data_IF_458745173827
#
_entry.id   IF_458745173827
#
_cell.length_a   1.000
_cell.length_b   1.000
_cell.length_c   1.000
_cell.angle_alpha   90.00
_cell.angle_beta   90.00
_cell.angle_gamma   90.00
#
_symmetry.space_group_name_H-M   'P 1'
#
loop_
_entity.id
_entity.type
_entity.pdbx_description
1 polymer ?
#
# COMPACT_ATOMS: atom_id res chain seq x y z
N UNK A 1 2.40 9.14 6.47
CA UNK A 1 3.45 9.45 7.38
C UNK A 1 4.11 10.63 6.53
N UNK A 2 4.08 10.04 5.07
CA UNK A 2 4.69 11.13 3.88
C UNK A 2 4.13 12.30 3.34
N UNK A 3 2.81 12.36 3.77
CA UNK A 3 2.09 13.63 3.66
C UNK A 3 2.10 14.52 5.01
N UNK A 4 2.31 13.35 6.24
CA UNK A 4 2.69 14.46 7.95
C UNK A 4 3.80 15.15 7.75
N UNK A 5 4.58 14.57 7.26
CA UNK A 5 6.40 15.17 7.02
C UNK A 5 6.46 16.31 6.24
N UNK A 6 5.75 16.55 5.16
CA UNK A 6 6.08 17.51 4.43
C UNK A 6 4.38 18.24 4.45
N UNK A 7 3.32 18.28 5.36
CA UNK A 7 2.45 19.26 5.35
C UNK A 7 3.16 20.37 6.63
N UNK A 8 2.56 21.52 6.00
CA UNK A 8 2.78 23.29 7.07
C UNK A 8 2.25 22.81 8.66
N UNK A 9 2.63 21.91 9.37
CA UNK A 9 2.28 21.93 10.78
C UNK A 9 2.20 22.70 11.38
N UNK A 10 2.87 24.55 11.55
CA UNK A 10 1.80 25.38 11.68
C UNK A 10 0.53 25.55 11.97
N UNK A 11 0.06 25.15 10.61
CA UNK A 11 -1.36 25.26 10.08
C UNK A 11 -2.39 24.36 10.31
N UNK A 12 -1.72 22.96 9.94
CA UNK A 12 -2.62 21.51 9.85
C UNK A 12 -2.22 20.45 11.09
N UNK A 13 -2.13 20.41 12.26
CA UNK A 13 -1.24 19.05 13.04
C UNK A 13 -2.47 18.11 13.34
N UNK A 14 -1.41 16.88 12.53
CA UNK A 14 -2.05 15.78 12.83
C UNK A 14 -1.88 15.03 14.14
N UNK A 15 -2.99 13.90 14.46
CA UNK A 15 -2.72 13.69 15.72
C UNK A 15 -3.41 12.23 15.57
N UNK A 16 -2.60 10.63 15.98
CA UNK A 16 -2.98 9.42 15.71
C UNK A 16 -3.64 8.68 16.41
N UNK A 17 -4.82 8.32 15.63
CA UNK A 17 -5.47 7.10 16.61
C UNK A 17 -4.96 5.71 16.02
N UNK A 18 -4.35 4.57 16.49
CA UNK A 18 -4.41 3.12 16.56
C UNK A 18 -5.33 2.42 17.17
N UNK A 19 -5.95 1.62 16.26
CA UNK A 19 -6.38 0.09 17.11
C UNK A 19 -5.57 -1.15 17.79
N UNK A 20 -4.35 -0.65 17.56
CA UNK A 20 -3.46 -1.89 18.36
C UNK A 20 -3.00 -1.00 19.71
N UNK A 21 -2.90 -2.01 20.86
CA UNK A 21 -2.70 -1.56 21.84
C UNK A 21 -1.04 -1.77 22.18
N UNK A 22 -0.30 -1.45 21.52
CA UNK A 22 1.33 -1.51 21.17
C UNK A 22 1.89 -0.32 20.53
N UNK A 23 3.07 0.16 21.02
CA UNK A 23 3.78 1.27 19.93
C UNK A 23 4.18 0.72 19.06
N UNK A 24 3.93 1.32 17.49
CA UNK A 24 4.63 0.62 16.47
C UNK A 24 5.70 1.83 15.80
N UNK A 25 6.44 1.48 14.50
CA UNK A 25 7.24 1.85 14.36
C UNK A 25 7.78 3.49 13.92
N UNK A 26 6.35 3.96 14.01
CA UNK A 26 6.21 5.66 13.53
C UNK A 26 5.85 6.52 14.13
N UNK A 27 5.64 5.56 15.63
CA UNK A 27 5.26 6.79 16.98
C UNK A 27 6.25 7.92 17.66
N UNK A 28 7.23 7.02 17.60
CA UNK A 28 8.41 8.14 17.87
C UNK A 28 8.67 9.26 17.06
N UNK A 29 8.37 9.04 15.74
CA UNK A 29 8.15 9.67 14.84
C UNK A 29 7.43 10.84 14.33
N UNK A 30 6.31 10.25 14.81
CA UNK A 30 5.06 10.82 15.22
C UNK A 30 5.07 11.75 16.14
N UNK A 31 5.33 11.82 17.38
CA UNK A 31 5.52 12.63 18.56
C UNK A 31 6.67 13.35 18.50
N UNK A 32 8.05 13.22 17.81
CA UNK A 32 8.97 14.24 17.90
C UNK A 32 8.38 15.79 16.45
N UNK A 33 7.72 14.76 16.06
CA UNK A 33 6.90 16.33 14.79
C UNK A 33 5.47 16.92 14.87
N UNK A 34 5.44 16.65 16.45
CA UNK A 34 4.39 17.60 17.44
C UNK A 34 2.85 16.49 17.53
N UNK A 35 2.64 15.50 16.94
CA UNK A 35 1.81 14.94 17.46
C UNK A 35 1.73 14.12 18.12
N UNK A 36 0.09 13.60 18.64
CA UNK A 36 -0.26 13.06 19.78
C UNK A 36 -0.28 11.35 19.09
N UNK A 37 -0.28 10.26 19.90
CA UNK A 37 -0.48 9.19 19.88
C UNK A 37 -1.98 8.51 20.74
N UNK A 38 -3.08 7.77 20.32
CA UNK A 38 -3.80 7.63 20.92
C UNK A 38 -4.06 5.96 20.61
N UNK A 39 -4.27 5.27 22.08
CA UNK A 39 -4.07 3.55 21.30
C UNK A 39 -5.70 3.09 22.02
N UNK A 40 -6.42 3.18 20.69
CA UNK A 40 -8.48 2.40 21.13
C UNK A 40 -8.38 1.19 21.02
N UNK A 41 -9.40 0.55 21.83
CA UNK A 41 -9.29 -0.91 21.89
C UNK A 41 -9.50 -1.73 20.48
N UNK A 42 -9.38 -2.86 19.96
CA UNK A 42 -9.16 -3.22 18.93
C UNK A 42 -10.42 -3.48 18.45
N UNK A 43 -11.24 -3.12 17.05
CA UNK A 43 -12.11 -3.81 16.22
C UNK A 43 -12.67 -4.71 16.44
N UNK A 44 -12.77 -5.75 17.00
CA UNK A 44 -13.39 -6.60 17.14
C UNK A 44 -14.99 -7.04 17.34
N UNK A 45 -15.66 -7.34 17.45
CA UNK A 45 -17.16 -7.88 17.33
C UNK A 45 -17.52 -7.58 19.33
N UNK A 46 -16.77 -8.02 19.75
CA UNK A 46 -17.07 -8.72 20.94
C UNK A 46 -16.29 -7.08 21.84
N UNK A 47 -15.90 -6.35 21.24
CA UNK A 47 -15.28 -5.49 22.28
C UNK A 47 -15.66 -3.93 21.34
N UNK A 48 -16.90 -3.92 20.68
CA UNK A 48 -17.34 -2.60 20.48
C UNK A 48 -18.09 -1.83 21.40
N UNK A 49 -18.81 -2.56 22.57
CA UNK A 49 -19.50 -1.56 23.47
C UNK A 49 -18.11 -1.12 24.17
N UNK A 50 -17.03 -1.59 24.92
CA UNK A 50 -15.58 -1.20 25.23
C UNK A 50 -15.10 -0.04 24.38
N UNK A 51 -15.10 -0.03 23.00
CA UNK A 51 -14.56 0.60 21.75
C UNK A 51 -15.68 2.15 21.72
N UNK A 52 -16.87 2.05 21.66
CA UNK A 52 -18.01 2.80 21.41
C UNK A 52 -17.70 3.86 23.36
N UNK A 53 -17.47 3.21 23.95
CA UNK A 53 -17.04 4.02 25.51
C UNK A 53 -15.81 4.63 25.82
N UNK A 54 -14.62 3.73 25.35
CA UNK A 54 -13.76 4.15 25.17
C UNK A 54 -13.60 6.12 24.09
N UNK A 55 -14.70 5.72 23.07
CA UNK A 55 -14.22 6.67 22.44
C UNK A 55 -15.17 7.95 22.41
N UNK A 56 -16.46 7.80 22.81
CA UNK A 56 -17.58 8.55 23.73
C UNK A 56 -16.25 9.72 24.78
N UNK A 57 -15.70 9.01 25.86
CA UNK A 57 -15.12 9.16 26.62
C UNK A 57 -13.94 10.83 25.79
N UNK A 58 -12.67 9.73 24.71
CA UNK A 58 -12.09 10.27 23.79
C UNK A 58 -12.66 11.57 23.43
N UNK A 59 -13.86 11.81 22.74
CA UNK A 59 -13.85 12.91 22.45
C UNK A 59 -14.89 14.05 23.47
N UNK A 60 -15.34 13.73 24.37
CA UNK A 60 -15.29 14.15 25.54
C UNK A 60 -14.66 15.22 26.61
N UNK A 61 -12.70 14.71 26.36
CA UNK A 61 -11.49 15.06 26.72
C UNK A 61 -10.87 15.83 25.41
N UNK A 62 -11.58 15.93 24.45
CA UNK A 62 -10.31 16.25 23.16
C UNK A 62 -11.97 17.04 22.36
N UNK A 63 -12.15 18.17 23.15
CA UNK A 63 -13.27 18.88 21.81
C UNK A 63 -12.76 19.65 20.71
N UNK A 64 -11.27 19.94 20.61
CA UNK A 64 -10.70 20.36 19.71
C UNK A 64 -10.43 19.99 18.46
N UNK A 65 -10.89 18.34 18.20
CA UNK A 65 -10.78 17.99 17.39
C UNK A 65 -12.03 17.75 16.25
N UNK A 66 -12.10 18.78 15.45
CA UNK A 66 -12.45 19.16 14.17
C UNK A 66 -12.84 18.57 13.30
N UNK A 67 -11.98 17.61 12.55
CA UNK A 67 -12.01 17.08 11.79
C UNK A 67 -11.42 15.37 11.84
N UNK A 68 -12.01 14.26 11.59
CA UNK A 68 -11.74 12.94 11.98
C UNK A 68 -11.57 12.34 10.68
N UNK A 69 -10.58 12.20 10.33
CA UNK A 69 -9.77 11.19 9.09
C UNK A 69 -9.74 9.80 9.17
N UNK A 70 -10.51 9.25 8.27
CA UNK A 70 -10.37 7.24 8.30
C UNK A 70 -10.30 7.03 7.80
N UNK A 71 -9.01 6.06 7.78
CA UNK A 71 -8.23 4.88 6.88
C UNK A 71 -8.64 3.66 6.90
N UNK A 72 -9.59 3.06 7.41
CA UNK A 72 -9.51 1.50 7.46
C UNK A 72 -10.67 1.21 6.69
N UNK A 73 -10.87 1.92 5.43
CA UNK A 73 -11.79 1.26 4.36
C UNK A 73 -13.26 1.41 4.99
N UNK A 74 -14.35 0.13 4.52
CA UNK A 74 -15.38 -0.25 5.12
C UNK A 74 -15.61 -0.04 7.10
N UNK A 75 -14.57 -0.54 7.76
CA UNK A 75 -14.31 -0.45 8.87
C UNK A 75 -13.77 0.81 9.77
N UNK A 76 -14.25 1.71 8.67
CA UNK A 76 -14.18 3.48 8.69
C UNK A 76 -15.64 3.82 9.28
N UNK A 77 -16.24 2.88 9.66
CA UNK A 77 -17.76 2.78 10.07
C UNK A 77 -17.84 3.12 11.05
N UNK A 78 -16.91 2.66 11.93
CA UNK A 78 -17.46 2.62 13.32
C UNK A 78 -17.07 3.62 13.87
N UNK A 79 -15.39 4.18 13.94
CA UNK A 79 -14.62 5.54 14.58
C UNK A 79 -15.55 6.60 13.62
N UNK A 80 -16.23 6.45 12.44
CA UNK A 80 -16.77 7.98 12.20
C UNK A 80 -18.59 7.92 12.76
N UNK A 81 -19.10 6.47 13.03
CA UNK A 81 -19.99 6.83 13.74
C UNK A 81 -19.99 7.30 15.12
N UNK A 82 -18.68 6.82 16.13
CA UNK A 82 -18.74 7.67 17.59
C UNK A 82 -18.01 9.04 16.92
N UNK A 83 -17.48 9.53 16.02
CA UNK A 83 -17.19 11.21 15.61
C UNK A 83 -18.55 11.87 15.53
N UNK A 84 -19.71 10.88 15.09
CA UNK A 84 -20.63 11.50 14.26
C UNK A 84 -21.36 11.79 15.51
N UNK A 85 -21.48 10.94 16.65
CA UNK A 85 -22.43 11.15 17.65
C UNK A 85 -21.79 12.15 18.73
N UNK A 86 -20.75 12.24 18.80
CA UNK A 86 -19.31 13.45 19.31
C UNK A 86 -20.29 14.97 18.79
N UNK A 87 -20.57 14.59 17.83
CA UNK A 87 -21.13 16.03 16.87
C UNK A 87 -19.69 16.19 15.49
N UNK A 88 -19.07 15.75 16.06
CA UNK A 88 -17.41 16.44 14.76
C UNK A 88 -17.66 16.64 13.68
N UNK A 89 -17.67 18.04 13.39
CA UNK A 89 -18.12 18.40 11.77
C UNK A 89 -17.64 17.70 10.84
N UNK A 90 -16.70 17.73 11.08
CA UNK A 90 -16.21 16.91 9.67
C UNK A 90 -15.30 15.76 9.74
N UNK A 91 -16.17 14.58 9.47
CA UNK A 91 -15.78 13.23 8.69
C UNK A 91 -15.78 12.46 7.69
N UNK A 92 -14.20 12.34 7.40
CA UNK A 92 -13.79 11.54 6.21
C UNK A 92 -13.64 10.26 6.33
N UNK A 93 -14.37 10.04 5.06
CA UNK A 93 -14.49 8.58 4.63
C UNK A 93 -12.64 8.08 4.07
N UNK A 94 -12.22 7.35 3.84
CA UNK A 94 -10.97 7.31 2.94
C UNK A 94 -10.81 5.64 2.73
N UNK A 95 -10.88 5.52 0.88
CA UNK A 95 -11.16 4.50 0.63
C UNK A 95 -9.47 4.01 0.00
N UNK A 96 -9.28 3.09 0.38
CA UNK A 96 -7.78 2.44 0.00
C UNK A 96 -7.22 1.54 -0.95
N UNK A 97 -8.54 0.09 -0.94
CA UNK A 97 -8.93 -0.98 -1.50
C UNK A 97 -9.88 -0.56 -2.24
N UNK A 98 -10.19 -1.49 -3.77
CA UNK A 98 -11.20 -2.14 -4.81
C UNK A 98 -11.87 -3.45 -4.30
N UNK A 99 -12.01 -3.76 -3.23
CA UNK A 99 -11.95 -5.39 -2.83
C UNK A 99 -12.21 -5.26 -1.34
N UNK A 100 -12.97 -6.41 -0.71
CA UNK A 100 -12.66 -6.72 0.73
C UNK A 100 -12.04 -8.08 0.78
N UNK A 101 -11.09 -8.36 1.67
CA UNK A 101 -10.91 -9.61 2.15
C UNK A 101 -12.06 -10.43 2.43
N UNK A 102 -12.28 -11.36 1.80
CA UNK A 102 -13.14 -12.84 2.03
C UNK A 102 -12.80 -13.57 3.87
N UNK A 103 -12.22 -12.81 4.46
CA UNK A 103 -12.31 -13.35 5.98
C UNK A 103 -13.62 -13.49 6.80
N UNK A 104 -13.47 -14.05 8.25
CA UNK A 104 -14.41 -14.29 9.05
C UNK A 104 -15.20 -12.79 9.06
N UNK A 105 -15.02 -11.82 9.32
CA UNK A 105 -15.85 -10.95 9.12
C UNK A 105 -16.27 -10.09 8.37
N UNK A 106 -15.96 -11.11 6.72
CA UNK A 106 -16.83 -10.09 4.98
C UNK A 106 -17.81 -9.85 5.46
N UNK A 107 -18.83 -10.44 5.42
CA UNK A 107 -20.21 -9.93 5.95
C UNK A 107 -20.52 -8.68 6.95
N UNK A 108 -19.78 -8.87 7.97
CA UNK A 108 -20.02 -7.02 8.55
C UNK A 108 -19.23 -6.00 8.14
N UNK A 109 -17.88 -6.19 7.17
CA UNK A 109 -17.31 -5.26 6.41
C UNK A 109 -18.59 -4.49 4.95
N UNK A 110 -18.96 -5.39 4.49
CA UNK A 110 -19.75 -5.38 3.98
C UNK A 110 -21.21 -4.82 4.25
N UNK A 111 -21.69 -4.81 5.13
CA UNK A 111 -23.04 -4.51 5.81
C UNK A 111 -22.39 -2.55 6.22
N UNK A 112 -21.16 -2.40 7.03
CA UNK A 112 -20.55 -1.39 6.93
C UNK A 112 -20.23 -0.43 5.66
N UNK A 113 -20.14 -0.92 4.63
CA UNK A 113 -19.72 -0.56 3.55
C UNK A 113 -20.57 0.23 3.07
N UNK A 114 -22.25 -0.55 3.20
CA UNK A 114 -23.66 0.36 2.59
C UNK A 114 -23.54 1.63 3.47
N UNK A 115 -23.23 1.85 5.34
CA UNK A 115 -23.92 2.50 5.90
C UNK A 115 -22.31 3.57 6.27
N UNK A 116 -21.71 3.40 5.46
CA UNK A 116 -20.10 4.19 5.75
C UNK A 116 -20.79 5.98 5.01
N UNK A 117 -21.95 5.97 4.28
CA UNK A 117 -22.41 6.99 3.92
C UNK A 117 -23.50 8.15 4.83
N UNK A 118 -23.52 7.25 5.77
CA UNK A 118 -24.67 7.76 6.65
C UNK A 118 -24.14 8.34 7.69
N UNK A 119 -22.49 8.17 8.27
CA UNK A 119 -21.66 8.52 9.31
C UNK A 119 -20.46 9.35 8.96
N UNK A 120 -20.10 8.95 7.10
CA UNK A 120 -19.33 10.21 6.84
C UNK A 120 -20.02 11.39 6.26
N UNK A 121 -19.33 12.56 6.16
CA UNK A 121 -19.84 13.94 5.18
C UNK A 121 -19.05 14.30 4.31
N UNK A 122 -17.18 13.43 4.39
CA UNK A 122 -16.36 13.91 3.58
C UNK A 122 -15.98 12.59 3.15
N UNK A 123 -15.54 12.11 1.84
CA UNK A 123 -15.49 10.93 1.15
C UNK A 123 -13.75 11.05 0.31
N UNK A 124 -12.53 10.68 0.20
CA UNK A 124 -11.37 10.61 -0.19
C UNK A 124 -10.86 9.31 -0.84
N UNK A 125 -10.33 8.94 -1.77
CA UNK A 125 -9.61 7.68 -2.14
C UNK A 125 -8.57 7.99 -2.36
N UNK A 126 -7.77 6.38 -2.92
CA UNK A 126 -6.26 7.24 -2.92
C UNK A 126 -6.06 6.88 -4.58
N UNK A 127 -7.23 6.80 -5.20
CA UNK A 127 -7.48 6.45 -6.92
C UNK A 127 -8.99 6.45 -6.96
N UNK A 128 -9.56 6.48 -8.22
CA UNK A 128 -10.63 6.33 -8.66
C UNK A 128 -11.66 5.14 -9.04
N UNK A 129 -10.51 4.17 -8.71
CA UNK A 129 -11.40 2.56 -8.29
C UNK A 129 -11.90 2.30 -7.16
N UNK A 130 -10.84 2.57 -6.31
CA UNK A 130 -11.30 2.91 -4.90
C UNK A 130 -12.31 3.33 -4.58
N UNK A 131 -12.26 4.64 -4.73
CA UNK A 131 -13.45 5.58 -4.49
C UNK A 131 -14.66 5.25 -4.89
N UNK A 132 -14.71 4.80 -6.35
CA UNK A 132 -16.01 4.23 -6.86
C UNK A 132 -16.77 3.25 -6.28
N UNK A 133 -15.39 2.40 -5.49
CA UNK A 133 -15.89 0.86 -4.70
C UNK A 133 -16.50 0.99 -3.36
N UNK A 134 -15.78 2.17 -2.86
CA UNK A 134 -16.62 2.45 -1.28
C UNK A 134 -17.79 3.25 -1.30
N UNK A 135 -17.99 4.52 -1.83
CA UNK A 135 -18.91 5.66 -2.52
C UNK A 135 -19.89 5.02 -3.17
N UNK A 136 -19.63 4.60 -4.09
CA UNK A 136 -20.33 4.63 -5.15
C UNK A 136 -20.09 5.98 -6.23
N UNK A 137 -21.39 6.00 -7.23
CA UNK A 137 -21.65 7.56 -7.70
C UNK A 137 -21.32 9.05 -7.27
N UNK A 138 -21.38 8.92 -5.52
CA UNK A 138 -20.82 9.96 -4.76
C UNK A 138 -19.26 10.60 -5.20
N UNK A 139 -19.31 11.76 -4.93
CA UNK A 139 -18.27 12.77 -5.92
C UNK A 139 -17.55 12.35 -4.00
N UNK A 140 -16.23 12.19 -4.80
CA UNK A 140 -15.23 11.86 -3.38
C UNK A 140 -13.50 12.66 -4.10
N UNK A 141 -12.63 13.17 -3.08
CA UNK A 141 -11.38 13.78 -3.56
C UNK A 141 -10.55 12.40 -3.65
N UNK A 142 -9.65 12.68 -4.98
CA UNK A 142 -8.67 11.94 -4.74
C UNK A 142 -7.64 12.39 -4.35
N UNK A 143 -6.53 11.43 -3.41
CA UNK A 143 -5.54 12.09 -2.91
C UNK A 143 -4.51 11.07 -2.93
N UNK A 144 -3.22 10.88 -3.96
CA UNK A 144 -2.17 9.93 -4.26
C UNK A 144 -1.82 9.58 -3.12
N UNK A 145 -1.14 8.32 -3.26
CA UNK A 145 -0.50 7.40 -2.28
C UNK A 145 0.88 8.26 -2.53
N UNK A 146 1.66 9.33 -2.23
CA UNK A 146 2.46 9.86 -2.95
C UNK A 146 3.66 9.33 -1.86
N UNK A 147 4.79 9.16 -2.23
CA UNK A 147 6.01 8.41 -1.65
C UNK A 147 7.35 10.12 -1.76
N UNK A 148 8.20 9.67 -0.99
CA UNK A 148 9.72 10.51 -1.08
C UNK A 148 10.44 10.12 -1.88
N UNK A 149 10.53 9.98 -3.43
CA UNK A 149 10.82 9.65 -4.29
C UNK A 149 12.60 9.07 -4.82
N UNK A 150 12.60 10.61 -4.35
CA UNK A 150 14.68 10.47 -4.06
C UNK A 150 15.01 9.61 -3.61
N UNK A 151 14.68 8.92 -2.71
CA UNK A 151 14.59 7.32 -1.80
C UNK A 151 15.24 6.10 -3.04
N UNK A 152 14.30 5.78 -4.22
CA UNK A 152 13.64 5.53 -5.27
C UNK A 152 14.49 5.31 -6.43
N UNK A 153 14.82 6.53 -6.63
CA UNK A 153 15.98 7.01 -8.12
C UNK A 153 17.01 5.84 -8.36
N UNK A 154 16.66 5.19 -9.69
CA UNK A 154 17.57 4.30 -9.81
C UNK A 154 19.56 4.96 -9.44
N UNK A 155 20.46 3.73 -9.10
CA UNK A 155 21.18 4.63 -8.90
C UNK A 155 22.17 3.19 -9.36
N UNK A 156 23.16 3.14 -10.18
CA UNK A 156 24.01 1.92 -10.65
C UNK A 156 24.62 1.24 -9.65
N UNK A 157 25.47 2.20 -8.80
CA UNK A 157 26.34 2.09 -8.18
C UNK A 157 25.84 0.90 -6.62
N UNK A 158 24.15 1.50 -6.22
CA UNK A 158 23.69 0.72 -5.18
C UNK A 158 23.46 -0.49 -5.67
N UNK A 159 22.86 -0.18 -7.30
CA UNK A 159 22.75 -1.69 -7.74
C UNK A 159 23.74 -2.32 -7.67
N UNK A 160 25.00 -2.34 -7.83
CA UNK A 160 26.18 -2.71 -7.83
C UNK A 160 26.77 -3.56 -6.47
N UNK A 161 26.38 -2.84 -5.46
CA UNK A 161 26.54 -3.15 -4.28
C UNK A 161 25.67 -3.90 -3.44
N UNK A 162 24.43 -3.81 -3.76
CA UNK A 162 23.07 -4.51 -3.10
C UNK A 162 23.08 -6.06 -3.71
N UNK A 163 23.40 -6.18 -5.32
CA UNK A 163 23.77 -7.32 -5.30
C UNK A 163 24.93 -8.50 -4.76
N UNK A 164 25.82 -7.48 -5.21
CA UNK A 164 27.25 -8.22 -4.23
C UNK A 164 26.55 -8.62 -2.79
N UNK A 165 25.76 -8.02 -1.77
CA UNK A 165 25.50 -8.31 -0.94
C UNK A 165 24.42 -9.60 -0.46
N UNK A 166 24.17 -9.58 -1.53
CA UNK A 166 22.79 -10.78 -2.24
C UNK A 166 23.60 -11.86 -2.93
N UNK A 167 25.19 -11.71 -2.92
CA UNK A 167 25.89 -13.15 -3.76
C UNK A 167 25.29 -13.04 -5.38
N UNK A 168 24.36 -11.60 -6.25
CA UNK A 168 24.34 -11.65 -7.33
C UNK A 168 25.24 -11.05 -8.28
N UNK A 169 25.65 -11.85 -9.41
CA UNK A 169 26.23 -11.50 -10.03
C UNK A 169 25.65 -11.07 -11.51
N UNK A 170 25.05 -11.88 -12.48
CA UNK A 170 24.51 -11.81 -13.50
C UNK A 170 23.11 -12.63 -13.83
N UNK A 171 22.47 -12.86 -12.89
CA UNK A 171 21.23 -13.10 -12.68
C UNK A 171 19.95 -12.39 -12.40
N UNK A 172 18.90 -13.01 -13.19
CA UNK A 172 17.91 -12.30 -13.18
C UNK A 172 16.87 -11.85 -12.48
N UNK A 173 16.60 -11.08 -11.86
CA UNK A 173 16.26 -10.86 -10.29
C UNK A 173 14.97 -10.42 -10.38
N UNK A 174 13.84 -11.63 -10.13
CA UNK A 174 12.18 -11.48 -10.30
C UNK A 174 12.09 -10.19 -8.53
N UNK A 175 11.33 -9.47 -8.24
CA UNK A 175 11.26 -8.50 -7.09
C UNK A 175 9.77 -9.18 -6.88
N UNK A 176 9.28 -8.81 -5.82
CA UNK A 176 7.99 -8.89 -5.04
C UNK A 176 8.43 -7.97 -3.41
N UNK A 177 7.86 -6.82 -3.58
CA UNK A 177 7.30 -6.19 -2.36
C UNK A 177 5.66 -6.39 -1.44
N UNK A 178 5.35 -6.63 -0.59
CA UNK A 178 4.22 -6.62 0.18
C UNK A 178 4.43 -7.81 1.61
N UNK A 179 3.07 -7.67 1.59
CA UNK A 179 2.32 -8.62 3.11
C UNK A 179 2.35 -9.75 2.26
N UNK A 180 2.75 -11.18 3.14
CA UNK A 180 2.61 -12.63 2.12
C UNK A 180 1.20 -12.83 3.01
N UNK A 181 0.10 -12.99 2.60
CA UNK A 181 -1.12 -12.80 2.23
C UNK A 181 -1.57 -13.12 1.47
N UNK A 182 -3.56 -13.54 1.38
CA UNK A 182 -3.72 -13.79 0.65
C UNK A 182 -4.01 -12.84 -0.64
N UNK A 183 -4.37 -11.68 -0.33
CA UNK A 183 -4.65 -10.79 -1.26
C UNK A 183 -3.18 -10.92 -2.66
N UNK A 184 -2.18 -10.58 -2.03
CA UNK A 184 -0.98 -10.63 -2.59
C UNK A 184 -0.63 -11.96 -3.89
N UNK A 185 -1.54 -12.71 -3.45
CA UNK A 185 -1.32 -14.00 -4.11
C UNK A 185 0.33 -14.73 -4.73
N UNK A 186 1.16 -15.03 -4.02
CA UNK A 186 2.57 -15.37 -3.72
C UNK A 186 2.50 -16.92 -4.09
N UNK A 187 1.40 -17.43 -3.82
CA UNK A 187 1.23 -18.86 -4.58
C UNK A 187 1.70 -18.87 -5.78
N UNK A 188 0.31 -18.23 -6.81
CA UNK A 188 0.72 -18.12 -7.86
C UNK A 188 1.89 -17.52 -8.50
N UNK A 189 2.56 -16.18 -8.31
CA UNK A 189 3.39 -15.54 -8.42
C UNK A 189 4.68 -17.00 -7.86
N UNK A 190 4.88 -17.87 -6.99
CA UNK A 190 5.45 -19.28 -6.68
C UNK A 190 5.55 -19.69 -8.32
N UNK A 191 4.66 -20.50 -8.89
CA UNK A 191 4.23 -20.58 -10.16
C UNK A 191 4.27 -20.65 -11.17
N UNK A 192 4.59 -19.22 -10.79
CA UNK A 192 4.63 -17.95 -12.40
C UNK A 192 6.28 -18.54 -12.06
N UNK A 193 7.07 -18.15 -11.37
CA UNK A 193 8.63 -18.19 -10.95
C UNK A 193 9.09 -19.89 -11.60
N UNK A 194 8.32 -20.80 -10.56
CA UNK A 194 8.76 -22.07 -11.56
C UNK A 194 8.80 -22.31 -12.64
N UNK A 195 8.44 -21.34 -13.86
CA UNK A 195 8.16 -21.61 -15.02
C UNK A 195 9.26 -20.64 -15.85
N UNK A 196 9.46 -19.73 -15.27
CA UNK A 196 10.63 -19.37 -15.88
C UNK A 196 11.61 -19.60 -14.87
N UNK A 197 11.68 -20.36 -14.17
CA UNK A 197 13.02 -21.04 -13.94
C UNK A 197 13.38 -21.72 -14.67
N UNK A 198 12.08 -22.50 -15.08
CA UNK A 198 12.78 -23.52 -16.52
C UNK A 198 12.85 -23.08 -17.97
N UNK A 199 12.46 -21.65 -18.19
CA UNK A 199 13.19 -20.29 -19.30
C UNK A 199 14.63 -20.24 -19.14
N UNK A 200 15.14 -20.00 -18.02
CA UNK A 200 16.25 -19.33 -17.54
C UNK A 200 16.57 -19.75 -16.15
N UNK A 201 17.42 -20.81 -16.05
CA UNK A 201 17.83 -20.93 -14.27
C UNK A 201 18.68 -20.04 -14.11
N UNK A 202 19.22 -18.83 -14.60
CA UNK A 202 20.20 -18.09 -13.59
C UNK A 202 18.88 -16.96 -12.87
N UNK A 203 17.68 -17.47 -12.74
CA UNK A 203 16.71 -16.79 -12.51
C UNK A 203 16.63 -16.78 -11.03
N UNK A 204 16.55 -15.52 -10.05
CA UNK A 204 16.27 -15.51 -9.03
C UNK A 204 15.02 -14.64 -8.35
N UNK A 205 13.84 -15.17 -7.10
CA UNK A 205 13.11 -14.54 -7.00
C UNK A 205 13.51 -13.80 -5.06
N UNK A 206 13.26 -12.73 -5.28
CA UNK A 206 13.48 -11.77 -3.96
C UNK A 206 11.65 -11.57 -3.67
N UNK A 207 11.65 -12.39 -2.06
CA UNK A 207 10.21 -12.07 -1.57
C UNK A 207 10.56 -10.94 -0.33
N UNK A 208 10.01 -9.94 -0.43
CA UNK A 208 10.48 -8.92 0.50
C UNK A 208 8.94 -8.20 1.57
N UNK A 209 8.96 -8.93 3.03
CA UNK A 209 7.63 -8.58 3.66
C UNK A 209 7.73 -9.72 4.57
N UNK A 210 6.78 -9.88 5.55
CA UNK A 210 6.29 -10.90 6.21
C UNK A 210 4.75 -10.81 6.13
N UNK A 211 4.27 -12.22 6.75
CA UNK A 211 2.48 -12.13 6.78
C UNK A 211 2.08 -13.95 7.02
N UNK A 212 0.98 -14.11 7.45
CA UNK A 212 0.37 -15.17 8.00
C UNK A 212 0.64 -16.66 7.04
N UNK A 213 0.58 -15.97 5.60
CA UNK A 213 1.38 -17.36 4.76
C UNK A 213 2.56 -17.46 4.51
N UNK A 214 3.39 -17.22 5.35
CA UNK A 214 5.10 -17.34 5.12
C UNK A 214 5.23 -18.81 5.18
N UNK A 215 4.58 -19.34 5.95
CA UNK A 215 4.88 -21.20 6.48
C UNK A 215 4.57 -21.70 4.95
N UNK A 216 3.40 -21.60 4.81
CA UNK A 216 2.61 -22.37 3.46
C UNK A 216 3.90 -22.25 2.26
N UNK A 217 4.02 -20.88 2.12
CA UNK A 217 4.98 -20.59 0.95
C UNK A 217 5.89 -21.05 1.11
N UNK A 218 6.87 -21.25 2.32
CA UNK A 218 8.04 -22.07 2.04
C UNK A 218 8.11 -23.42 2.18
N UNK A 219 7.06 -23.93 2.35
CA UNK A 219 6.63 -25.42 2.27
C UNK A 219 6.41 -25.22 0.38
N UNK A 220 5.76 -24.62 -0.21
CA UNK A 220 5.60 -24.47 -1.80
C UNK A 220 6.69 -24.45 -1.91
N UNK A 221 7.81 -23.74 -1.98
CA UNK A 221 9.55 -23.01 -2.63
C UNK A 221 9.54 -25.01 -2.59
N UNK A 222 9.34 -25.87 -1.25
CA UNK A 222 10.17 -27.00 -1.32
C UNK A 222 9.55 -27.91 -1.86
N UNK A 223 8.56 -28.11 -2.36
CA UNK A 223 7.49 -28.80 -2.90
C UNK A 223 8.48 -28.32 -4.38
N UNK A 224 8.16 -27.54 -5.10
CA UNK A 224 8.43 -26.96 -6.51
C UNK A 224 10.28 -27.35 -6.67
N UNK A 225 11.01 -27.53 -5.30
CA UNK A 225 12.44 -27.92 -5.50
C UNK A 225 13.16 -26.53 -5.91
N UNK A 226 12.37 -25.22 -4.98
CA UNK A 226 13.45 -23.71 -5.44
C UNK A 226 13.72 -22.98 -4.67
N UNK A 227 14.13 -23.87 -3.41
CA UNK A 227 14.80 -23.86 -2.40
C UNK A 227 16.31 -22.43 -2.33
N UNK A 228 17.14 -22.66 -3.27
CA UNK A 228 18.35 -21.86 -3.78
C UNK A 228 17.95 -21.29 -4.54
N UNK A 229 17.26 -20.54 -4.93
CA UNK A 229 16.50 -19.38 -5.57
C UNK A 229 15.57 -18.50 -5.50
N UNK A 230 14.79 -18.97 -4.57
CA UNK A 230 13.77 -18.06 -4.17
C UNK A 230 13.88 -17.72 -2.45
N UNK A 231 14.40 -16.48 -2.56
CA UNK A 231 14.80 -15.86 -1.24
C UNK A 231 13.80 -14.97 -0.60
N UNK A 232 13.49 -15.24 0.93
CA UNK A 232 12.59 -14.42 1.67
C UNK A 232 13.27 -13.88 2.51
N UNK A 233 13.37 -12.03 2.20
CA UNK A 233 14.06 -10.91 3.20
C UNK A 233 13.67 -10.69 4.37
N UNK A 234 12.50 -11.53 4.57
CA UNK A 234 11.61 -10.80 5.78
C UNK A 234 11.04 -8.95 5.87
N UNK A 235 10.76 -8.79 6.75
CA UNK A 235 11.01 -7.42 7.05
C UNK A 235 12.33 -6.60 6.50
N UNK A 236 12.09 -5.50 6.19
CA UNK A 236 13.20 -4.62 5.38
C UNK A 236 13.16 -2.88 5.49
N UNK A 237 14.00 -2.46 6.06
CA UNK A 237 13.94 -0.94 6.36
C UNK A 237 14.44 -0.10 4.84
N UNK A 238 15.68 -1.03 4.35
CA UNK A 238 16.14 -0.90 3.00
C UNK A 238 15.44 -1.23 1.43
N UNK A 239 13.77 -1.37 1.71
CA UNK A 239 13.90 -1.68 0.33
C UNK A 239 14.05 -1.11 -1.02
N UNK A 240 14.03 0.73 -0.70
CA UNK A 240 14.39 0.98 -1.88
C UNK A 240 15.80 0.87 -2.49
N UNK A 241 16.52 -0.06 -1.61
CA UNK A 241 17.83 -0.34 -2.42
C UNK A 241 18.06 -1.58 -2.52
N UNK A 242 16.96 -2.21 -2.45
CA UNK A 242 16.20 -3.87 -2.53
C UNK A 242 15.54 -4.07 -4.15
N UNK A 243 14.89 -2.65 -4.28
CA UNK A 243 14.53 -2.28 -5.63
C UNK A 243 15.29 -2.15 -6.73
N UNK A 244 16.58 -1.66 -6.67
CA UNK A 244 17.91 -1.56 -7.30
C UNK A 244 18.32 -2.74 -8.03
N UNK A 245 18.06 -4.12 -6.81
CA UNK A 245 18.98 -5.07 -7.39
C UNK A 245 17.54 -5.87 -8.18
N UNK A 246 16.63 -5.68 -8.14
CA UNK A 246 15.55 -6.56 -8.96
C UNK A 246 15.52 -6.00 -10.64
N UNK A 247 15.36 -6.62 -11.26
CA UNK A 247 15.05 -6.71 -12.67
C UNK A 247 14.32 -6.42 -13.17
N UNK A 248 12.68 -7.07 -12.50
CA UNK A 248 11.11 -6.85 -12.69
C UNK A 248 10.72 -6.74 -11.36
N UNK A 249 9.68 -6.37 -11.34
CA UNK A 249 8.63 -6.15 -10.13
C UNK A 249 7.24 -6.88 -10.67
N UNK A 250 6.96 -8.20 -9.99
CA UNK A 250 5.69 -8.97 -9.84
C UNK A 250 4.87 -8.93 -9.17
N UNK A 251 3.21 -8.23 -9.29
CA UNK A 251 2.72 -8.16 -8.46
C UNK A 251 1.13 -8.86 -8.90
N UNK A 252 1.12 -10.02 -9.08
CA UNK A 252 -0.40 -10.98 -9.37
C UNK A 252 -1.32 -10.98 -8.45
N UNK A 253 -1.41 -9.27 -7.61
CA UNK A 253 -2.38 -10.06 -6.51
C UNK A 253 -4.01 -10.04 -7.10
N UNK A 254 -4.89 -10.41 -5.94
CA UNK A 254 -6.30 -10.47 -6.52
C UNK A 254 -7.04 -9.31 -6.47
N UNK A 255 -6.52 -8.30 -5.96
CA UNK A 255 -7.44 -7.07 -5.32
C UNK A 255 -5.91 -5.77 -4.76
N UNK A 256 -5.96 -4.71 -5.25
CA UNK A 256 -5.44 -3.52 -4.81
C UNK A 256 -6.40 -2.65 -4.63
N UNK A 257 -5.59 -1.60 -4.29
CA UNK A 257 -6.10 0.00 -4.37
C UNK A 257 -5.08 0.13 -5.23
N UNK A 258 -4.20 1.83 -4.95
CA UNK A 258 -3.18 2.06 -5.49
C UNK A 258 -1.66 1.53 -4.55
N UNK A 259 -1.27 0.50 -5.07
CA UNK A 259 0.02 -0.30 -4.05
C UNK A 259 0.85 0.61 -4.08
N UNK A 260 1.49 0.99 -3.19
CA UNK A 260 3.21 1.94 -2.68
C UNK A 260 4.04 0.89 -3.70
N UNK A 261 3.83 0.04 -3.16
CA UNK A 261 5.10 -0.69 -3.88
C UNK A 261 5.16 -0.65 -5.31
N UNK A 262 4.34 -1.01 -6.07
CA UNK A 262 4.03 -0.45 -7.44
C UNK A 262 4.30 0.68 -8.16
N UNK A 263 3.85 1.67 -7.13
CA UNK A 263 4.75 3.03 -7.15
C UNK A 263 6.09 3.40 -7.08
N UNK A 264 6.75 2.30 -6.04
CA UNK A 264 8.24 2.22 -5.49
C UNK A 264 8.77 1.79 -6.55
N UNK A 265 8.30 1.04 -7.15
CA UNK A 265 8.91 0.32 -8.30
C UNK A 265 9.02 0.63 -9.45
N UNK A 266 8.13 1.83 -9.72
CA UNK A 266 8.24 2.58 -10.92
C UNK A 266 9.03 3.62 -10.33
N UNK A 267 9.05 4.40 -9.58
CA UNK A 267 10.46 5.73 -9.60
C UNK A 267 11.96 4.53 -9.46
N UNK A 268 11.83 3.21 -8.82
CA UNK A 268 13.54 2.87 -9.48
C UNK A 268 13.64 2.12 -10.59
N UNK A 269 12.63 2.84 -11.66
CA UNK A 269 12.66 2.48 -12.85
C UNK A 269 12.50 1.13 -13.69
N UNK A 270 11.79 0.31 -12.76
CA UNK A 270 11.53 -1.45 -13.10
C UNK A 270 10.10 -1.16 -14.51
N UNK A 271 10.47 -1.99 -14.97
CA UNK A 271 9.21 -2.60 -15.44
C UNK A 271 8.05 -3.79 -14.36
N UNK A 272 7.13 -3.17 -14.50
CA UNK A 272 6.41 -3.81 -13.40
C UNK A 272 5.08 -4.61 -13.93
N UNK A 273 4.69 -6.03 -13.66
CA UNK A 273 3.83 -6.76 -14.16
C UNK A 273 3.03 -7.58 -13.27
N UNK A 274 1.50 -6.35 -13.70
CA UNK A 274 0.57 -6.71 -12.61
C UNK A 274 -0.50 -7.38 -13.32
N UNK A 275 -1.23 -7.95 -12.27
CA UNK A 275 -2.62 -8.96 -12.67
C UNK A 275 -3.67 -7.77 -12.95
N UNK A 276 -4.52 -8.04 -13.86
CA UNK A 276 -5.61 -7.11 -14.42
C UNK A 276 -6.70 -6.86 -13.45
N UNK A 277 -6.07 -7.24 -11.97
CA UNK A 277 -6.97 -6.73 -10.67
C UNK A 277 -6.27 -5.71 -9.58
N UNK A 278 -5.09 -4.90 -10.31
CA UNK A 278 -4.84 -3.90 -9.84
C UNK A 278 -5.51 -2.78 -10.83
N UNK A 279 -5.65 -1.69 -10.32
CA UNK A 279 -6.12 -0.62 -11.27
C UNK A 279 -4.97 -0.03 -12.14
N UNK A 280 -5.26 0.07 -13.34
CA UNK A 280 -4.69 0.60 -14.52
C UNK A 280 -4.04 2.17 -14.19
N UNK A 281 -4.45 2.75 -13.70
CA UNK A 281 -4.26 4.07 -13.31
C UNK A 281 -2.95 4.26 -12.24
N UNK A 282 -2.61 3.10 -11.52
CA UNK A 282 -0.79 2.89 -10.94
C UNK A 282 -0.04 3.07 -11.83
N UNK A 283 -0.53 2.78 -13.36
CA UNK A 283 0.62 3.01 -14.54
C UNK A 283 0.97 4.22 -14.75
N UNK A 284 1.57 4.87 -14.02
CA UNK A 284 1.94 6.42 -14.22
C UNK A 284 3.61 6.37 -15.16
N UNK A 285 4.08 5.95 -15.43
CA UNK A 285 5.16 5.46 -16.16
C UNK A 285 5.00 4.97 -17.41
N UNK A 286 4.38 4.52 -17.88
CA UNK A 286 3.98 3.81 -19.28
C UNK A 286 4.93 2.57 -19.40
N UNK A 287 5.43 1.96 -17.95
CA UNK A 287 6.38 0.93 -18.19
C UNK A 287 5.75 -0.64 -16.97
N UNK A 288 4.01 -0.26 -17.13
CA UNK A 288 3.26 -1.30 -16.66
C UNK A 288 2.87 -2.51 -17.54
N UNK A 289 2.58 -3.50 -17.15
CA UNK A 289 1.81 -4.57 -18.01
C UNK A 289 0.92 -5.28 -16.94
N UNK A 290 -0.26 -5.91 -17.72
CA UNK A 290 -1.43 -5.76 -16.74
C UNK A 290 -1.90 -7.64 -17.45
N UNK A 291 -1.87 -8.44 -16.94
CA UNK A 291 -1.95 -9.73 -16.98
C UNK A 291 -3.32 -10.27 -16.61
N UNK A 292 -3.83 -10.80 -16.89
CA UNK A 292 -5.00 -11.49 -16.72
C UNK A 292 -4.63 -12.92 -15.77
N UNK A 293 -5.29 -12.86 -14.27
CA UNK A 293 -5.08 -14.08 -13.41
C UNK A 293 -5.93 -15.24 -14.04
N UNK A 294 -6.23 -15.37 -15.27
CA UNK A 294 -7.11 -16.32 -16.24
C UNK A 294 -6.28 -16.96 -16.42
N UNK A 295 -5.09 -16.54 -17.19
CA UNK A 295 -4.02 -16.83 -18.12
C UNK A 295 -2.92 -17.74 -16.97
N UNK A 296 -2.28 -18.75 -17.10
CA UNK A 296 -1.36 -19.57 -16.92
C UNK A 296 -0.25 -19.40 -16.62
N UNK A 297 0.86 -19.70 -15.66
CA UNK A 297 1.34 -19.09 -14.71
C UNK A 297 2.69 -19.19 -15.79
N UNK A 298 2.60 -20.03 -17.40
CA UNK A 298 4.05 -20.08 -18.59
C UNK A 298 3.54 -18.93 -19.13
N UNK A 299 2.61 -18.54 -19.36
CA UNK A 299 2.01 -17.52 -20.50
C UNK A 299 2.80 -15.98 -19.75
N UNK A 300 2.49 -16.27 -18.23
CA UNK A 300 3.24 -15.22 -17.68
C UNK A 300 4.33 -15.26 -17.65
N UNK A 301 5.09 -16.17 -17.25
CA UNK A 301 6.44 -16.20 -17.19
C UNK A 301 7.14 -15.77 -18.53
N UNK A 302 6.70 -16.40 -19.65
CA UNK A 302 6.91 -16.41 -21.12
C UNK A 302 7.15 -14.30 -21.49
N UNK A 303 6.21 -13.83 -20.82
CA UNK A 303 5.77 -12.62 -20.85
C UNK A 303 7.01 -11.49 -19.96
N UNK A 304 6.92 -12.35 -18.73
CA UNK A 304 8.18 -11.16 -17.80
C UNK A 304 9.42 -12.02 -18.63
N UNK A 305 10.09 -12.89 -19.33
CA UNK A 305 11.03 -13.02 -20.07
C UNK A 305 11.11 -12.09 -20.75
N UNK A 306 10.30 -11.58 -21.88
CA UNK A 306 10.00 -10.99 -23.02
C UNK A 306 10.64 -9.48 -22.93
N UNK A 307 10.16 -9.14 -21.28
CA UNK A 307 10.13 -7.67 -21.42
C UNK A 307 12.01 -7.31 -20.70
N UNK A 308 12.61 -8.30 -20.06
CA UNK A 308 13.96 -8.82 -19.83
C UNK A 308 14.47 -8.04 -21.24
N UNK A 309 15.35 -6.86 -20.84
CA UNK A 309 16.58 -6.72 -21.67
C UNK A 309 15.43 -5.17 -22.43
N UNK A 310 15.10 -4.53 -22.08
CA UNK A 310 15.00 -3.04 -22.30
C UNK A 310 15.74 -1.98 -21.54
N UNK A 311 17.01 -2.06 -21.67
CA UNK A 311 17.80 -1.36 -20.55
C UNK A 311 18.02 0.22 -20.57
N UNK A 312 17.06 0.83 -20.19
CA UNK A 312 16.67 2.26 -20.19
C UNK A 312 16.25 2.60 -18.93
N UNK A 313 16.86 1.56 -17.69
CA UNK A 313 16.12 1.49 -16.49
C UNK A 313 16.46 3.53 -15.83
N UNK A 314 17.53 4.19 -15.92
CA UNK A 314 17.82 5.28 -15.34
C UNK A 314 17.02 5.95 -15.75
N UNK A 315 17.15 6.09 -17.24
CA UNK A 315 15.86 7.22 -18.00
C UNK A 315 14.51 7.01 -17.39
N UNK A 316 13.89 5.47 -17.70
CA UNK A 316 12.62 5.46 -17.06
C UNK A 316 12.00 6.09 -15.34
N UNK A 317 13.49 5.84 -14.83
CA UNK A 317 13.61 6.14 -13.17
C UNK A 317 13.07 8.26 -13.05
N UNK A 318 13.77 8.91 -13.84
CA UNK A 318 13.98 10.13 -14.21
C UNK A 318 12.22 10.49 -14.86
N UNK A 319 11.97 9.79 -15.94
CA UNK A 319 11.03 10.51 -16.52
C UNK A 319 10.08 10.50 -15.43
N UNK A 320 9.91 9.67 -14.24
CA UNK A 320 8.26 10.01 -13.71
C UNK A 320 8.52 10.94 -12.22
N UNK A 321 9.74 11.66 -12.26
CA UNK A 321 10.07 12.41 -11.43
C UNK A 321 8.34 13.78 -10.93
N UNK A 322 8.44 14.23 -12.28
CA UNK A 322 7.65 15.20 -12.15
C UNK A 322 5.34 14.64 -11.87
N UNK A 323 5.31 13.21 -11.25
CA UNK A 323 4.17 12.78 -11.05
C UNK A 323 3.89 13.02 -9.74
N UNK A 324 2.25 13.18 -9.88
CA UNK A 324 1.61 13.56 -8.53
C UNK A 324 1.63 12.36 -6.70
N UNK A 325 2.35 11.06 -7.60
CA UNK A 325 3.00 10.14 -6.69
C UNK A 325 4.21 10.71 -5.77
N UNK A 326 5.28 11.67 -6.40
CA UNK A 326 6.19 12.50 -5.63
C UNK A 326 5.20 13.63 -4.53
N UNK A 327 5.91 13.18 -3.26
CA UNK A 327 5.02 13.61 -2.26
C UNK A 327 5.53 15.05 -2.57
N UNK A 328 6.29 15.73 -2.77
CA UNK A 328 6.83 17.29 -3.11
C UNK A 328 5.58 18.05 -4.09
N UNK A 329 5.23 17.23 -5.07
CA UNK A 329 4.00 17.37 -5.81
C UNK A 329 2.77 17.44 -4.90
N UNK A 330 2.64 16.72 -4.50
CA UNK A 330 1.31 16.19 -4.21
C UNK A 330 1.28 16.54 -2.16
N UNK A 331 1.70 17.32 -1.60
CA UNK A 331 1.33 17.30 0.11
C UNK A 331 0.73 18.26 0.16
N UNK A 332 0.28 19.58 -1.00
CA UNK A 332 -0.51 20.80 -1.11
C UNK A 332 -1.79 20.24 -0.94
N UNK A 333 -2.14 18.86 -1.81
CA UNK A 333 -3.57 18.44 -2.02
C UNK A 333 -4.35 18.37 -0.82
N UNK A 334 -3.01 17.51 0.24
CA UNK A 334 -4.28 17.29 1.14
C UNK A 334 -4.40 18.41 1.98
N UNK A 335 -3.33 19.68 2.19
CA UNK A 335 -2.82 20.63 2.64
C UNK A 335 -4.44 21.57 2.76
N UNK A 336 -4.77 21.40 1.46
CA UNK A 336 -5.64 23.13 0.55
C UNK A 336 -6.90 22.29 0.37
N UNK A 337 -7.04 21.12 0.86
CA UNK A 337 -8.47 20.06 1.22
C UNK A 337 -8.63 20.29 2.49
N UNK A 338 -7.60 20.03 3.41
CA UNK A 338 -7.78 20.45 5.43
C UNK A 338 -7.95 22.08 5.23
N UNK A 339 -7.66 22.67 4.45
CA UNK A 339 -8.02 24.40 4.75
C UNK A 339 -9.21 24.70 4.02
N UNK A 340 -9.90 23.86 3.23
CA UNK A 340 -11.39 24.23 2.63
C UNK A 340 -12.08 23.99 3.68
N UNK A 341 -11.96 22.77 4.07
CA UNK A 341 -12.77 22.22 5.13
C UNK A 341 -12.76 22.60 6.50
N UNK A 342 -11.77 23.59 6.80
CA UNK A 342 -11.81 23.81 8.22
C UNK A 342 -11.99 25.54 8.02
N UNK A 343 -12.55 25.65 6.59
CA UNK A 343 -12.99 26.87 6.64
C UNK A 343 -14.73 27.24 6.53
N UNK A 344 -15.32 25.72 6.85
CA UNK A 344 -16.09 25.84 6.89
C UNK A 344 -16.90 25.46 8.32
N UNK A 345 -16.00 25.22 9.12
CA UNK A 345 -16.41 24.82 10.77
C UNK A 345 -16.62 26.29 11.09
#
# INVERSE_FOLDING_TARGET
MNYYRNIDRTKIQFDFLTHRPYKSDYDDEILSLGGRMYYAPRLYPQNYIQYFRWMDKFFEEHLEYQIMHSHIDSMSYLPLLAAKRANVPVRIAHSHNTSIDRDLKYPLKQLFRTRIIKVANEYCACGEEAGKFLFGNRDFKVIPNAIETERFIYKEEVRKRVRKELRFTDEFVVGHVGRLSYQKNHEFLLEIFAQLYTIYSGARLLLVGIGEKEQELRNKVQKLGLEDVVIFLGNRNDVNELYQAMDVFVMPSFFEGIPVTGIEAQFSGLTCVFSDRVPQEVDFSGNCEFLSLKTDAKSWAQRIWQEYGSNKRSEKSRSVQGSNYNIQNAHGILEDYYKTLGSQI
#
